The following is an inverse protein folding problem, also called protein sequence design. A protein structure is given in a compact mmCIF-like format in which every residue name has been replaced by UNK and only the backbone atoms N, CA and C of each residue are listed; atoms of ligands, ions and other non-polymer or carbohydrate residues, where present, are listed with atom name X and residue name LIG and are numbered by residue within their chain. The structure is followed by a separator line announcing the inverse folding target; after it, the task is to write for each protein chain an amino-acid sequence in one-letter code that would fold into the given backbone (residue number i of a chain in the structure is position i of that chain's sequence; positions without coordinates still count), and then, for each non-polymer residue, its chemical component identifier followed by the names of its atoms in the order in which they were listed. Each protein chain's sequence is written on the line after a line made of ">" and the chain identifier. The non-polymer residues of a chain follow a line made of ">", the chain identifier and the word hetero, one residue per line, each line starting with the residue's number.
data_IF_143893109865
#
_entry.id   IF_143893109865
#
_cell.length_a   1.000
_cell.length_b   1.000
_cell.length_c   1.000
_cell.angle_alpha   90.00
_cell.angle_beta   90.00
_cell.angle_gamma   90.00
#
_symmetry.space_group_name_H-M   'P 1'
#
loop_
_entity.id
_entity.type
_entity.pdbx_description
1 polymer ?
#
# COMPACT_ATOMS: atom_id res chain seq x y z
N UNK A 1 -15.01 13.75 17.44
CA UNK A 1 -15.45 12.55 17.05
C UNK A 1 -14.16 12.12 16.21
N UNK A 2 -13.82 10.68 16.80
CA UNK A 2 -12.53 9.93 16.24
C UNK A 2 -13.07 8.94 15.49
N UNK A 3 -13.62 9.31 14.25
CA UNK A 3 -13.55 8.55 12.97
C UNK A 3 -12.82 7.21 13.54
N UNK A 4 -13.59 6.13 13.33
CA UNK A 4 -13.01 4.44 13.83
C UNK A 4 -11.83 4.74 12.17
N UNK A 5 -10.51 4.61 13.16
CA UNK A 5 -9.48 3.90 12.30
C UNK A 5 -10.09 2.67 11.70
N UNK A 6 -10.32 2.89 10.26
CA UNK A 6 -10.45 1.29 9.25
C UNK A 6 -9.36 0.80 8.80
N UNK A 7 -9.28 -0.72 9.31
CA UNK A 7 -8.14 -1.40 9.45
C UNK A 7 -7.90 -1.50 7.36
N UNK A 8 -6.24 -1.66 7.26
CA UNK A 8 -6.82 -1.94 5.64
C UNK A 8 -6.96 -3.24 5.14
N UNK A 9 -7.59 -3.23 4.13
CA UNK A 9 -8.10 -4.90 3.12
C UNK A 9 -7.00 -4.95 2.39
N UNK A 10 -6.20 -5.90 2.22
CA UNK A 10 -5.10 -6.09 1.60
C UNK A 10 -5.40 -7.37 0.60
N UNK A 11 -4.72 -7.24 -0.60
CA UNK A 11 -5.12 -8.09 -1.45
C UNK A 11 -4.39 -8.34 -2.86
N UNK A 12 -3.50 -9.33 -2.92
CA UNK A 12 -2.13 -9.69 -4.09
C UNK A 12 -2.17 -8.80 -4.91
N UNK A 13 -1.62 -7.83 -5.20
CA UNK A 13 -1.51 -7.05 -6.71
C UNK A 13 -0.13 -7.71 -7.48
N UNK A 14 -0.50 -8.64 -8.21
CA UNK A 14 0.50 -9.62 -9.06
C UNK A 14 1.06 -8.61 -10.50
N UNK A 15 -0.03 -7.40 -10.96
CA UNK A 15 0.39 -6.88 -11.51
C UNK A 15 1.39 -5.25 -11.77
N UNK A 16 2.01 -4.92 -10.19
CA UNK A 16 2.70 -3.94 -10.14
C UNK A 16 3.94 -4.59 -9.44
N UNK A 17 4.41 -6.18 -9.37
CA UNK A 17 5.51 -6.74 -8.53
C UNK A 17 6.44 -6.16 -9.86
N UNK A 18 6.26 -6.23 -10.96
CA UNK A 18 7.20 -6.12 -12.17
C UNK A 18 7.81 -4.26 -12.16
N UNK A 19 7.60 -3.34 -11.25
CA UNK A 19 7.52 -2.44 -11.17
C UNK A 19 8.39 -1.72 -9.84
N UNK A 20 9.01 -2.64 -8.64
CA UNK A 20 9.31 -2.40 -7.64
C UNK A 20 10.38 -3.41 -7.66
N UNK A 21 11.63 -3.43 -8.39
CA UNK A 21 12.97 -4.11 -7.79
C UNK A 21 13.06 -4.56 -7.01
N UNK A 22 13.47 -5.60 -6.47
CA UNK A 22 13.54 -6.38 -4.93
C UNK A 22 12.47 -6.56 -4.14
N UNK A 23 11.23 -5.98 -4.91
CA UNK A 23 9.85 -6.39 -3.87
C UNK A 23 9.90 -7.96 -4.33
N UNK A 24 8.99 -8.67 -3.61
CA UNK A 24 8.98 -10.55 -3.92
C UNK A 24 7.20 -10.67 -3.69
N UNK A 25 6.68 -9.77 -3.00
CA UNK A 25 5.38 -9.40 -3.17
C UNK A 25 5.00 -8.01 -2.75
N UNK A 26 3.82 -8.20 -3.62
CA UNK A 26 3.23 -6.46 -3.67
C UNK A 26 1.90 -7.07 -3.01
N UNK A 27 0.86 -6.19 -1.93
CA UNK A 27 -0.19 -6.04 -1.54
C UNK A 27 -1.00 -4.46 -1.90
N UNK A 28 -2.06 -4.45 -1.95
CA UNK A 28 -2.78 -3.44 -2.54
C UNK A 28 -4.17 -3.38 -1.58
N UNK A 29 -4.43 -2.38 -1.27
CA UNK A 29 -5.41 -2.04 -0.17
C UNK A 29 -6.59 -1.96 -1.24
N UNK A 30 -7.68 -2.49 -0.79
CA UNK A 30 -8.94 -2.57 -2.18
C UNK A 30 -9.73 -1.19 -1.90
N UNK A 31 -9.73 -0.26 -0.28
CA UNK A 31 -9.92 0.51 0.18
C UNK A 31 -9.39 1.95 0.01
N UNK A 32 -8.10 2.31 -0.15
CA UNK A 32 -7.18 3.19 -0.08
C UNK A 32 -6.37 3.61 -1.10
N UNK A 33 -6.20 1.73 -1.82
CA UNK A 33 -5.28 1.97 -2.77
C UNK A 33 -3.44 2.04 -2.98
N UNK A 34 -3.44 2.06 -1.25
CA UNK A 34 -2.44 1.88 -0.73
C UNK A 34 -1.68 0.63 -1.26
N UNK A 35 -0.59 0.57 -1.72
CA UNK A 35 0.65 -0.12 -1.86
C UNK A 35 1.29 -0.72 -0.72
N UNK A 36 1.03 -1.83 -0.23
CA UNK A 36 2.62 -2.79 0.65
C UNK A 36 3.33 -3.45 -0.21
N UNK A 37 4.74 -3.37 -0.06
CA UNK A 37 5.46 -3.82 -0.71
C UNK A 37 6.43 -4.55 0.05
N UNK A 38 6.96 -6.16 0.30
CA UNK A 38 7.46 -6.65 0.89
C UNK A 38 8.79 -6.73 0.63
N UNK A 39 9.71 -5.81 0.93
CA UNK A 39 11.50 -6.09 0.14
C UNK A 39 12.00 -6.75 0.86
N UNK A 40 13.09 -7.89 -0.16
CA UNK A 40 14.54 -8.56 0.57
C UNK A 40 15.70 -7.68 -0.34
N UNK A 41 16.50 -7.65 0.62
CA UNK A 41 17.43 -7.01 0.47
C UNK A 41 18.65 -7.55 1.48
N UNK A 42 19.39 -8.46 0.88
CA UNK A 42 20.41 -9.80 1.14
C UNK A 42 19.45 -10.83 2.00
N UNK A 43 19.77 -10.69 3.45
CA UNK A 43 19.16 -11.25 4.82
C UNK A 43 18.00 -10.65 4.85
N UNK A 44 17.70 -9.27 4.84
CA UNK A 44 16.68 -8.10 5.22
C UNK A 44 15.45 -8.47 5.11
N UNK A 45 14.14 -8.34 5.54
CA UNK A 45 12.88 -8.76 4.80
C UNK A 45 12.55 -7.38 5.55
N UNK A 46 11.44 -6.73 5.12
CA UNK A 46 11.40 -5.27 5.45
C UNK A 46 9.97 -4.84 4.40
N UNK A 47 9.19 -4.08 4.98
CA UNK A 47 7.90 -3.26 4.25
C UNK A 47 8.61 -2.23 4.49
N UNK A 48 7.66 -1.48 3.01
CA UNK A 48 7.34 -0.11 2.74
C UNK A 48 5.93 0.22 2.24
N UNK A 49 5.68 1.05 2.11
CA UNK A 49 4.21 1.54 1.75
C UNK A 49 4.22 2.54 0.51
N UNK A 50 3.52 2.42 -0.23
CA UNK A 50 3.71 3.56 -1.48
C UNK A 50 1.63 3.94 -1.39
N UNK A 51 1.38 5.47 -1.45
CA UNK A 51 0.57 5.49 -1.82
C UNK A 51 0.30 7.24 -2.95
N UNK A 52 -0.58 6.67 -4.24
CA UNK A 52 -0.41 7.64 -4.94
C UNK A 52 1.19 8.22 -5.48
N UNK A 53 2.26 7.24 -5.56
CA UNK A 53 3.42 7.29 -5.97
C UNK A 53 4.43 7.97 -4.77
N UNK A 54 3.68 8.32 -3.62
CA UNK A 54 4.46 8.67 -2.41
C UNK A 54 4.65 7.62 -1.68
N UNK A 55 5.97 7.17 -1.08
CA UNK A 55 6.99 6.08 -0.44
C UNK A 55 6.27 7.09 1.07
N UNK A 56 5.98 5.61 1.96
CA UNK A 56 5.77 5.66 3.59
C UNK A 56 7.12 4.72 4.28
N UNK A 57 7.42 5.05 4.88
CA UNK A 57 8.44 4.19 5.89
C UNK A 57 7.50 3.49 7.21
N UNK A 58 6.35 3.84 7.59
CA UNK A 58 5.21 3.75 8.47
C UNK A 58 3.77 3.21 7.94
N UNK A 59 3.15 2.32 7.99
CA UNK A 59 1.81 2.28 7.23
C UNK A 59 0.92 3.22 8.07
N UNK A 60 0.61 4.26 7.19
CA UNK A 60 -0.55 5.30 6.96
C UNK A 60 -1.71 4.55 7.48
N UNK A 61 -2.48 5.66 7.85
CA UNK A 61 -3.77 5.57 8.17
C UNK A 61 -4.70 5.12 6.73
N UNK A 62 -6.18 4.09 6.65
CA UNK A 62 -6.93 3.71 6.24
C UNK A 62 -7.94 4.53 5.48
N UNK A 63 -7.52 5.57 4.54
CA UNK A 63 -8.57 7.05 4.31
C UNK A 63 -9.03 6.22 3.01
N UNK A 64 -10.46 6.31 3.44
CA UNK A 64 -10.96 5.85 1.78
C UNK A 64 -10.83 6.89 1.05
N UNK A 65 -10.16 5.99 -0.64
CA UNK A 65 -10.30 7.40 -1.40
C UNK A 65 -11.36 6.93 -1.80
N UNK A 66 -12.69 8.36 -1.33
CA UNK A 66 -13.44 8.08 -2.18
C UNK A 66 -13.22 8.66 -3.02
N UNK A 67 -13.77 8.30 -4.75
CA UNK A 67 -13.38 8.68 -5.73
C UNK A 67 -14.28 10.55 -6.18
N UNK A 68 -13.47 10.88 -6.09
CA UNK A 68 -13.80 12.73 -6.17
C UNK A 68 -14.76 12.05 -8.10
N UNK A 69 -16.39 12.67 -7.57
CA UNK A 69 -16.91 12.47 -8.75
C UNK A 69 -16.54 13.89 -9.21
N UNK A 70 -15.73 14.02 -10.32
CA UNK A 70 -15.45 15.24 -11.02
C UNK A 70 -17.25 15.07 -11.51
N UNK A 71 -17.97 16.23 -11.43
CA UNK A 71 -19.11 16.76 -12.18
C UNK A 71 -18.25 17.93 -12.48
#
# INVERSE_FOLDING_TARGET
>A
MTTPRKRHKWQPDTGTEEHFPGCYRVEKCTCCKLLKLHNKSGHRYFQSYVLNGKNYSTLPECTDIKPQKLW
#
